data_IF_634934071871
#
_entry.id   IF_634934071871
#
_cell.length_a   1.000
_cell.length_b   1.000
_cell.length_c   1.000
_cell.angle_alpha   90.00
_cell.angle_beta   90.00
_cell.angle_gamma   90.00
#
_symmetry.space_group_name_H-M   'P 1'
#
loop_
_entity.id
_entity.type
_entity.pdbx_description
1 polymer ?
#
# COMPACT_ATOMS: atom_id res chain seq x y z
N UNK A 1 34.51 64.58 19.72
CA UNK A 1 34.22 63.42 18.85
C UNK A 1 33.33 62.16 19.59
N UNK A 2 32.08 62.37 19.70
CA UNK A 2 31.29 61.31 20.82
C UNK A 2 30.86 60.26 19.62
N UNK A 3 30.78 58.70 20.54
CA UNK A 3 30.45 58.19 19.61
C UNK A 3 28.97 57.51 19.12
N UNK A 4 28.28 57.24 18.09
CA UNK A 4 27.11 57.02 17.95
C UNK A 4 26.06 55.87 18.14
N UNK A 5 25.01 56.84 18.41
CA UNK A 5 23.95 55.51 19.21
C UNK A 5 23.26 54.46 18.28
N UNK A 6 23.51 53.00 18.29
CA UNK A 6 23.11 52.05 18.08
C UNK A 6 21.55 51.88 18.48
N UNK A 7 20.78 51.87 17.51
CA UNK A 7 19.08 51.81 18.03
C UNK A 7 18.49 50.11 17.98
N UNK A 8 18.63 49.93 19.71
CA UNK A 8 17.65 48.40 19.88
C UNK A 8 16.43 48.49 19.71
N UNK A 9 15.92 47.81 18.64
CA UNK A 9 14.20 47.37 18.25
C UNK A 9 13.99 46.93 19.55
N UNK A 10 12.70 47.01 20.25
CA UNK A 10 11.95 46.31 21.57
C UNK A 10 11.15 45.06 20.57
N UNK A 11 11.09 44.01 21.26
CA UNK A 11 10.11 43.22 20.67
C UNK A 11 9.06 43.25 21.58
N UNK A 12 8.05 43.43 20.49
CA UNK A 12 6.48 43.67 20.95
C UNK A 12 6.07 41.97 21.43
N UNK A 13 5.66 42.05 22.58
CA UNK A 13 4.96 41.35 23.34
C UNK A 13 3.41 41.12 22.44
N UNK A 14 3.17 40.14 22.49
CA UNK A 14 1.59 39.82 21.32
C UNK A 14 0.53 38.91 22.63
N UNK A 15 0.28 39.56 23.79
CA UNK A 15 -1.16 38.43 24.43
C UNK A 15 -2.11 38.13 23.76
N UNK A 16 -2.57 37.25 23.40
CA UNK A 16 -3.54 36.60 23.07
C UNK A 16 -4.13 35.43 24.07
N UNK A 17 -5.62 36.77 24.67
CA UNK A 17 -5.97 36.03 25.84
C UNK A 17 -6.96 35.65 25.27
N UNK A 18 -7.45 34.40 25.38
CA UNK A 18 -8.55 33.47 24.69
C UNK A 18 -9.64 33.03 25.95
N UNK A 19 -10.66 33.67 25.70
CA UNK A 19 -12.21 33.56 26.60
C UNK A 19 -12.83 32.66 25.84
N UNK A 20 -13.18 31.14 25.29
CA UNK A 20 -14.32 30.48 24.87
C UNK A 20 -14.08 29.71 25.84
N UNK A 21 -15.39 29.76 26.88
CA UNK A 21 -16.26 28.82 27.80
C UNK A 21 -17.26 28.33 26.69
N UNK A 22 -16.73 27.04 25.82
CA UNK A 22 -18.15 26.30 24.60
C UNK A 22 -17.84 25.23 26.05
N UNK A 23 -19.74 25.16 26.88
CA UNK A 23 -19.95 24.13 27.48
C UNK A 23 -20.16 22.88 26.53
N UNK A 24 -19.08 21.83 26.74
CA UNK A 24 -19.23 20.32 25.91
C UNK A 24 -20.28 19.60 26.19
N UNK A 25 -21.44 19.61 26.00
CA UNK A 25 -22.47 18.48 26.33
C UNK A 25 -22.03 17.36 25.77
N UNK A 26 -21.47 16.78 25.96
CA UNK A 26 -21.47 15.63 25.53
C UNK A 26 -22.55 14.44 25.01
N UNK A 27 -22.36 14.56 23.72
CA UNK A 27 -23.52 14.11 22.63
C UNK A 27 -22.74 13.08 22.25
N UNK A 28 -22.31 11.50 23.33
CA UNK A 28 -21.80 10.55 23.12
C UNK A 28 -22.19 10.12 21.57
N UNK A 29 -21.60 10.40 20.47
CA UNK A 29 -22.16 10.33 19.06
C UNK A 29 -21.83 8.59 18.90
N UNK A 30 -22.69 7.33 18.91
CA UNK A 30 -22.54 6.33 18.66
C UNK A 30 -21.94 6.31 17.43
N UNK A 31 -21.26 5.16 17.88
CA UNK A 31 -20.08 4.77 16.07
C UNK A 31 -20.90 3.88 15.48
N UNK A 32 -21.22 4.17 14.29
CA UNK A 32 -21.49 3.35 13.38
C UNK A 32 -21.12 1.41 13.46
N UNK A 33 -21.99 0.95 13.69
CA UNK A 33 -20.96 -1.13 13.40
C UNK A 33 -20.64 -0.94 12.54
N UNK A 34 -20.90 0.17 11.10
CA UNK A 34 -19.89 -0.70 9.69
C UNK A 34 -18.42 0.00 10.29
N UNK A 35 -18.41 1.11 11.12
CA UNK A 35 -16.48 1.70 11.08
C UNK A 35 -16.34 0.96 12.70
N UNK A 36 -17.00 0.45 12.96
CA UNK A 36 -16.46 -0.93 14.14
C UNK A 36 -15.68 -1.76 13.57
N UNK A 37 -16.58 -2.78 12.37
CA UNK A 37 -16.41 -3.30 11.52
C UNK A 37 -14.68 -3.43 11.11
N UNK A 38 -15.19 -2.13 10.34
CA UNK A 38 -13.89 -1.96 9.15
C UNK A 38 -12.36 -1.53 10.28
N UNK A 39 -12.39 -1.25 11.76
CA UNK A 39 -11.44 -1.23 12.22
C UNK A 39 -10.96 -2.45 12.79
N UNK A 40 -11.91 -3.17 13.04
CA UNK A 40 -11.45 -4.54 13.52
C UNK A 40 -10.69 -5.60 12.49
N UNK A 41 -11.55 -5.40 10.89
CA UNK A 41 -10.61 -6.11 10.36
C UNK A 41 -9.15 -5.43 9.41
N UNK A 42 -9.32 -4.05 9.23
CA UNK A 42 -7.82 -3.55 8.96
C UNK A 42 -6.97 -2.97 10.23
N UNK A 43 -7.32 -2.96 11.81
CA UNK A 43 -5.63 -3.83 12.29
C UNK A 43 -6.21 -4.74 13.29
N UNK A 44 -5.90 -6.18 13.24
CA UNK A 44 -5.74 -7.20 13.61
C UNK A 44 -5.16 -6.77 14.82
N UNK A 45 -5.16 -7.54 15.90
CA UNK A 45 -4.85 -7.98 17.09
C UNK A 45 -4.90 -6.27 17.58
N UNK A 46 -5.15 -5.04 17.51
CA UNK A 46 -5.38 -3.77 18.13
C UNK A 46 -6.90 -4.20 19.20
N UNK A 47 -6.69 -3.21 20.67
CA UNK A 47 -7.90 -3.20 21.07
C UNK A 47 -8.98 -2.98 20.22
N UNK A 48 -10.35 -3.25 20.30
CA UNK A 48 -11.44 -2.25 19.10
C UNK A 48 -11.42 -0.89 19.33
N UNK A 49 -11.42 -0.12 20.99
CA UNK A 49 -11.31 1.62 20.96
C UNK A 49 -9.97 2.14 19.91
N UNK A 50 -9.12 1.28 20.21
CA UNK A 50 -7.58 1.59 19.54
C UNK A 50 -7.41 1.92 18.31
N UNK A 51 -8.42 0.69 17.51
CA UNK A 51 -8.57 0.37 16.32
C UNK A 51 -9.22 1.33 15.72
N UNK A 52 -10.58 1.50 16.20
CA UNK A 52 -11.20 2.63 16.06
C UNK A 52 -10.97 4.01 15.30
N UNK A 53 -10.06 4.16 16.51
CA UNK A 53 -9.26 5.48 17.14
C UNK A 53 -8.21 5.75 15.57
N UNK A 54 -7.52 4.29 15.41
CA UNK A 54 -6.53 4.82 14.32
C UNK A 54 -7.09 4.92 13.23
N UNK A 55 -8.28 3.80 12.73
CA UNK A 55 -9.38 3.91 11.48
C UNK A 55 -10.00 5.36 11.55
N UNK A 56 -10.20 6.06 11.95
CA UNK A 56 -11.06 7.36 11.95
C UNK A 56 -9.70 8.56 11.95
N UNK A 57 -8.59 8.18 12.65
CA UNK A 57 -7.29 9.02 12.39
C UNK A 57 -7.14 8.85 10.58
N UNK A 58 -7.39 7.48 10.58
CA UNK A 58 -6.87 7.18 8.56
C UNK A 58 -8.06 7.45 8.15
N UNK A 59 -9.14 7.39 8.16
CA UNK A 59 -10.43 7.83 7.58
C UNK A 59 -10.44 9.50 7.56
N UNK A 60 -10.36 10.19 8.67
CA UNK A 60 -10.52 11.63 8.84
C UNK A 60 -9.59 12.58 8.43
N UNK A 61 -8.53 12.31 9.18
CA UNK A 61 -7.41 13.21 8.82
C UNK A 61 -7.47 12.79 7.30
N UNK A 62 -7.13 12.54 6.65
CA UNK A 62 -6.35 11.74 5.52
C UNK A 62 -7.22 11.18 4.06
N UNK A 63 -8.40 10.93 4.09
CA UNK A 63 -8.99 10.57 2.80
C UNK A 63 -9.21 11.66 2.11
N UNK A 64 -9.01 12.98 2.75
CA UNK A 64 -9.65 13.95 1.37
C UNK A 64 -8.34 15.23 1.51
N UNK A 65 -7.64 14.58 2.00
CA UNK A 65 -6.33 16.07 1.49
C UNK A 65 -5.99 15.75 0.62
N UNK A 66 -6.69 17.41 0.41
CA UNK A 66 -6.21 18.05 -1.35
C UNK A 66 -4.87 19.03 -0.74
N UNK A 67 -4.22 18.69 -1.33
CA UNK A 67 -2.94 19.63 -1.54
C UNK A 67 -3.77 21.11 -1.55
N UNK A 68 -3.56 22.17 -0.86
CA UNK A 68 -4.45 23.19 -0.34
C UNK A 68 -3.03 23.95 0.30
N UNK A 69 -2.55 25.13 -0.37
CA UNK A 69 -1.60 26.41 -0.17
C UNK A 69 -2.25 26.78 0.95
N UNK A 70 -1.13 26.64 2.20
CA UNK A 70 -1.38 27.06 3.81
C UNK A 70 -1.96 26.04 4.32
N UNK A 71 -2.32 24.77 4.28
CA UNK A 71 -2.94 23.36 4.97
C UNK A 71 -1.63 23.36 5.62
N UNK A 72 -2.61 22.93 6.85
CA UNK A 72 -1.44 22.75 8.18
C UNK A 72 -1.92 21.51 9.23
N UNK A 73 -1.47 20.75 9.34
CA UNK A 73 -1.36 19.50 10.35
C UNK A 73 -0.13 19.68 11.70
N UNK A 74 -0.69 19.75 12.97
CA UNK A 74 0.09 19.58 13.99
C UNK A 74 -0.08 18.41 14.90
N UNK A 75 1.07 17.96 15.85
CA UNK A 75 1.29 17.17 16.34
C UNK A 75 1.04 15.59 15.46
N UNK A 76 1.47 15.50 14.28
CA UNK A 76 2.11 14.31 13.66
C UNK A 76 2.94 13.60 14.08
N UNK A 77 2.68 12.66 14.29
CA UNK A 77 3.75 11.46 14.73
C UNK A 77 4.75 11.34 13.74
N UNK A 78 6.12 11.18 14.13
CA UNK A 78 7.00 10.83 12.40
C UNK A 78 6.45 9.53 11.82
N UNK A 79 6.20 8.62 12.91
CA UNK A 79 5.65 7.41 11.26
C UNK A 79 4.76 7.19 10.60
N UNK A 80 3.71 8.79 11.03
CA UNK A 80 2.85 9.16 10.20
C UNK A 80 2.80 9.92 9.05
N UNK A 81 4.00 10.79 8.78
CA UNK A 81 4.44 11.65 7.98
C UNK A 81 4.77 10.57 6.27
N UNK A 82 4.99 9.39 6.25
CA UNK A 82 5.30 8.59 5.18
C UNK A 82 4.02 8.72 4.29
N UNK A 83 3.03 8.41 5.28
CA UNK A 83 1.56 8.24 5.13
C UNK A 83 0.99 9.79 4.07
N UNK A 84 0.75 10.82 4.98
CA UNK A 84 0.72 12.15 4.73
C UNK A 84 1.18 12.29 3.31
N UNK A 85 2.43 12.07 3.25
CA UNK A 85 3.37 12.70 2.17
C UNK A 85 2.80 11.76 0.67
N UNK A 86 2.54 10.38 0.90
CA UNK A 86 2.11 9.61 -0.34
C UNK A 86 0.76 9.89 -0.77
N UNK A 87 -0.32 9.85 0.17
CA UNK A 87 -1.61 10.63 -0.18
C UNK A 87 -1.39 12.53 -0.90
N UNK A 88 -0.62 12.78 -0.32
CA UNK A 88 -0.28 13.93 -1.25
C UNK A 88 0.07 14.18 -1.98
N UNK A 89 1.00 13.38 -2.65
CA UNK A 89 1.23 12.61 -3.86
C UNK A 89 0.28 11.99 -4.61
N UNK A 90 -0.29 11.01 -4.63
CA UNK A 90 -1.71 10.74 -5.14
C UNK A 90 -2.34 11.86 -5.60
N UNK A 91 -3.09 12.38 -4.67
CA UNK A 91 -3.69 13.68 -4.71
C UNK A 91 -3.70 14.54 -6.37
N UNK A 92 -1.71 14.41 -6.51
CA UNK A 92 -1.21 15.14 -7.25
C UNK A 92 -1.78 14.71 -8.48
N UNK A 93 -2.04 13.31 -9.03
CA UNK A 93 -2.25 12.49 -10.01
C UNK A 93 -3.85 12.60 -10.60
N UNK A 94 -4.59 11.93 -8.94
CA UNK A 94 -5.90 11.60 -9.19
C UNK A 94 -6.97 12.51 -8.95
N UNK A 95 -6.34 13.62 -8.89
CA UNK A 95 -6.92 14.92 -8.71
C UNK A 95 -7.93 15.15 -9.95
N UNK A 96 -8.95 16.29 -10.11
CA UNK A 96 -9.55 16.61 -10.55
C UNK A 96 -8.88 17.52 -11.53
N UNK A 97 -8.02 17.95 -11.08
CA UNK A 97 -7.09 19.00 -11.59
C UNK A 97 -5.27 18.32 -10.98
N UNK A 98 -5.03 17.84 -12.40
CA UNK A 98 -3.52 17.49 -11.82
C UNK A 98 -2.53 18.56 -11.33
N UNK A 99 -1.78 17.91 -10.69
CA UNK A 99 -0.95 19.57 -9.68
C UNK A 99 0.21 18.96 -10.25
N UNK A 100 1.26 19.87 -10.56
CA UNK A 100 2.16 19.93 -11.28
C UNK A 100 3.80 19.21 -9.77
N UNK A 101 3.43 20.50 -8.69
CA UNK A 101 4.31 20.08 -7.85
C UNK A 101 3.73 20.81 -6.10
N UNK A 102 4.54 19.77 -5.41
CA UNK A 102 3.53 20.57 -4.11
C UNK A 102 5.29 20.59 -3.15
N UNK A 103 5.20 21.57 -2.43
CA UNK A 103 6.01 22.18 -1.46
C UNK A 103 5.82 22.11 -0.19
N UNK A 104 6.19 21.09 0.96
CA UNK A 104 5.63 20.87 2.03
C UNK A 104 6.98 21.48 3.06
N UNK A 105 6.51 21.67 4.17
CA UNK A 105 7.45 22.48 5.00
C UNK A 105 7.07 21.44 6.53
N UNK A 106 8.36 20.41 7.01
CA UNK A 106 8.17 20.01 8.21
C UNK A 106 8.88 20.73 9.05
N UNK A 107 8.39 20.55 10.07
CA UNK A 107 8.79 21.44 11.93
C UNK A 107 8.52 20.39 12.83
N UNK A 108 9.88 20.66 14.02
CA UNK A 108 9.65 20.49 14.85
C UNK A 108 8.91 21.32 15.86
N UNK A 109 7.30 20.33 16.73
CA UNK A 109 6.87 21.33 17.20
C UNK A 109 7.28 21.79 18.02
N UNK A 110 8.20 21.00 19.00
CA UNK A 110 8.96 21.65 20.44
C UNK A 110 10.01 20.91 20.86
N UNK A 111 11.06 21.45 20.56
CA UNK A 111 12.31 20.97 20.40
C UNK A 111 12.71 20.83 21.67
N UNK A 112 12.20 21.03 22.91
CA UNK A 112 12.43 20.67 24.28
C UNK A 112 11.99 19.48 24.81
N UNK A 113 10.85 18.82 23.97
CA UNK A 113 10.25 17.36 24.37
C UNK A 113 11.49 16.34 23.94
N UNK A 114 11.69 15.49 25.17
CA UNK A 114 12.96 14.68 24.87
C UNK A 114 12.45 13.58 23.81
N UNK A 115 11.69 13.40 23.66
CA UNK A 115 10.37 12.30 22.62
C UNK A 115 10.53 12.77 21.23
N UNK A 116 11.05 13.79 20.23
CA UNK A 116 10.99 14.13 19.54
C UNK A 116 9.68 13.81 18.27
N UNK A 117 8.66 13.06 18.64
CA UNK A 117 7.87 12.48 18.21
C UNK A 117 7.02 12.96 16.90
N UNK A 118 6.40 14.79 17.71
CA UNK A 118 5.81 15.54 17.02
C UNK A 118 5.93 16.55 16.19
N UNK A 119 5.60 16.78 14.88
CA UNK A 119 6.23 17.38 13.59
C UNK A 119 4.80 18.16 13.41
N UNK A 120 4.84 19.41 12.84
CA UNK A 120 4.14 20.23 11.89
C UNK A 120 4.08 20.15 10.55
N UNK A 121 3.28 19.64 9.31
CA UNK A 121 3.92 19.23 8.29
C UNK A 121 2.27 20.63 7.62
N UNK A 122 3.25 21.29 6.66
CA UNK A 122 2.49 22.53 6.37
C UNK A 122 2.40 22.72 4.35
N UNK A 123 1.71 22.94 3.61
CA UNK A 123 1.90 23.15 2.59
C UNK A 123 2.03 24.53 1.88
N UNK A 124 3.93 24.59 1.73
CA UNK A 124 3.71 26.01 1.45
C UNK A 124 3.49 26.42 -0.15
N UNK A 125 3.13 25.52 -1.06
CA UNK A 125 2.61 26.01 -2.50
C UNK A 125 2.75 24.65 -3.23
N UNK A 126 1.59 25.37 -4.28
CA UNK A 126 0.78 24.03 -4.67
C UNK A 126 1.06 24.94 -6.03
N UNK A 127 1.55 24.25 -7.02
CA UNK A 127 1.75 24.78 -8.47
C UNK A 127 0.99 23.56 -9.34
N UNK A 128 -0.31 24.74 -9.80
CA UNK A 128 -0.81 23.59 -10.68
C UNK A 128 -0.40 24.14 -12.13
N UNK A 129 -0.58 23.38 -12.98
CA UNK A 129 -0.73 22.83 -14.33
C UNK A 129 -0.70 24.75 -14.96
N UNK A 130 -0.32 26.11 -15.29
CA UNK A 130 -1.36 27.03 -15.60
C UNK A 130 -2.03 27.00 -16.83
N UNK A 131 -3.51 27.06 -17.11
CA UNK A 131 -4.03 27.57 -18.86
C UNK A 131 -2.76 28.38 -20.10
N UNK A 132 -1.64 28.48 -19.61
CA UNK A 132 -0.97 29.20 -20.43
C UNK A 132 0.20 28.51 -20.94
N UNK A 133 0.31 27.65 -20.26
CA UNK A 133 1.20 26.08 -20.40
C UNK A 133 0.85 25.43 -21.15
N UNK A 134 0.65 25.59 -22.91
CA UNK A 134 0.58 24.98 -23.61
C UNK A 134 1.78 23.79 -23.64
N UNK A 135 1.22 22.46 -23.02
CA UNK A 135 3.02 21.42 -23.21
C UNK A 135 2.60 21.36 -24.93
N UNK A 136 3.86 22.23 -25.76
CA UNK A 136 3.83 22.30 -26.87
C UNK A 136 4.54 20.39 -27.06
N UNK A 137 4.07 19.71 -28.20
CA UNK A 137 4.23 18.69 -28.04
C UNK A 137 6.00 18.28 -28.89
N UNK A 138 6.94 17.98 -27.64
CA UNK A 138 7.81 17.61 -27.68
C UNK A 138 8.41 16.60 -28.59
N UNK A 139 7.61 16.10 -29.87
CA UNK A 139 7.62 15.03 -30.09
C UNK A 139 7.01 13.82 -29.74
N UNK A 140 6.59 14.08 -28.52
CA UNK A 140 6.41 13.09 -27.15
C UNK A 140 4.91 12.79 -28.05
N UNK A 141 4.94 11.72 -27.04
CA UNK A 141 3.66 10.13 -27.88
C UNK A 141 2.67 10.77 -27.10
N UNK A 142 1.48 11.10 -27.75
CA UNK A 142 -0.09 11.19 -27.16
C UNK A 142 -0.16 10.30 -25.97
N UNK A 143 -1.39 10.39 -25.11
CA UNK A 143 -1.98 9.29 -24.32
C UNK A 143 -2.21 8.13 -25.43
N UNK A 144 -2.70 8.23 -26.18
CA UNK A 144 -3.49 7.72 -26.70
C UNK A 144 -2.55 6.26 -27.83
N UNK A 145 -1.90 7.08 -28.11
CA UNK A 145 -0.21 6.31 -29.26
C UNK A 145 0.45 5.26 -27.88
N UNK A 146 0.53 6.01 -26.40
CA UNK A 146 1.13 5.70 -25.27
C UNK A 146 0.08 4.27 -24.83
N UNK A 147 -1.22 4.57 -25.08
CA UNK A 147 -1.99 3.43 -24.61
C UNK A 147 -2.04 2.32 -25.95
N UNK A 148 -1.68 2.61 -27.36
CA UNK A 148 -2.13 1.50 -28.01
C UNK A 148 -0.94 0.88 -27.68
N UNK A 149 0.29 1.69 -27.58
CA UNK A 149 1.69 1.24 -27.67
C UNK A 149 1.53 -0.15 -26.65
N UNK A 150 0.96 0.18 -25.10
CA UNK A 150 0.97 -0.78 -24.07
C UNK A 150 -0.03 -1.64 -24.48
N UNK A 151 -1.30 -1.50 -25.00
CA UNK A 151 -1.87 -3.03 -25.87
C UNK A 151 -1.08 -3.19 -26.74
N UNK A 152 -0.43 -2.96 -27.73
CA UNK A 152 0.14 -4.14 -28.31
C UNK A 152 1.38 -4.62 -27.75
N UNK A 153 2.45 -4.64 -26.90
CA UNK A 153 2.89 -5.34 -25.37
C UNK A 153 2.76 -6.15 -24.87
N UNK A 154 1.60 -5.56 -24.09
CA UNK A 154 0.71 -6.88 -23.35
C UNK A 154 0.25 -8.04 -24.62
N UNK A 155 -0.37 -7.64 -25.77
CA UNK A 155 -0.94 -8.51 -26.43
C UNK A 155 0.43 -9.53 -27.16
N UNK A 156 1.83 -9.28 -27.44
CA UNK A 156 2.72 -9.83 -27.88
C UNK A 156 3.14 -10.54 -26.41
N UNK A 157 3.01 -9.83 -25.45
CA UNK A 157 3.61 -10.93 -23.96
C UNK A 157 2.42 -12.10 -23.81
N UNK A 158 1.57 -11.40 -24.03
CA UNK A 158 0.06 -12.80 -23.83
C UNK A 158 0.11 -14.32 -25.03
N UNK A 159 0.51 -13.19 -26.29
CA UNK A 159 0.94 -14.52 -27.03
C UNK A 159 1.86 -15.18 -26.91
N UNK A 160 3.12 -14.40 -26.80
CA UNK A 160 4.26 -15.47 -26.11
C UNK A 160 3.91 -16.30 -24.99
N UNK A 161 3.27 -15.96 -23.76
CA UNK A 161 2.87 -16.58 -22.67
C UNK A 161 1.88 -17.99 -23.45
N UNK A 162 0.92 -17.62 -24.28
CA UNK A 162 0.00 -18.88 -24.75
C UNK A 162 1.14 -19.78 -25.77
N UNK A 163 1.62 -19.53 -26.10
CA UNK A 163 2.46 -20.58 -27.15
C UNK A 163 3.54 -21.16 -26.28
N UNK A 164 4.23 -20.57 -25.57
CA UNK A 164 5.01 -21.19 -23.93
C UNK A 164 3.85 -22.63 -23.24
N UNK A 165 3.06 -22.15 -23.19
CA UNK A 165 1.78 -22.81 -22.20
C UNK A 165 1.64 -24.08 -23.27
N UNK A 166 1.60 -23.67 -24.77
CA UNK A 166 0.99 -24.38 -25.18
C UNK A 166 2.20 -25.74 -25.79
N UNK A 167 3.05 -25.30 -25.77
CA UNK A 167 4.41 -26.26 -25.94
C UNK A 167 4.38 -26.90 -24.10
N UNK A 168 4.01 -26.64 -23.57
CA UNK A 168 4.24 -27.10 -22.12
C UNK A 168 3.37 -28.69 -21.77
N UNK A 169 1.92 -27.95 -22.38
CA UNK A 169 0.83 -28.62 -22.60
C UNK A 169 1.00 -30.13 -23.53
N UNK A 170 1.91 -29.84 -24.61
CA UNK A 170 2.11 -30.70 -25.81
C UNK A 170 3.09 -32.46 -24.82
N UNK A 171 3.82 -30.83 -23.77
CA UNK A 171 4.72 -32.22 -23.51
C UNK A 171 4.43 -32.84 -21.82
N UNK A 172 3.32 -32.04 -21.18
CA UNK A 172 2.57 -32.94 -19.96
C UNK A 172 2.10 -33.90 -20.21
N UNK A 173 2.57 -34.97 -19.56
CA UNK A 173 1.88 -36.30 -18.89
C UNK A 173 -0.08 -35.75 -18.28
N UNK A 174 -0.53 -36.98 -18.96
CA UNK A 174 -1.89 -36.19 -18.22
C UNK A 174 -2.01 -37.33 -17.38
N UNK A 175 -2.31 -36.33 -15.97
CA UNK A 175 -2.33 -36.95 -14.71
C UNK A 175 -1.98 -36.38 -13.83
N UNK A 176 -1.74 -36.84 -12.35
CA UNK A 176 -1.25 -36.56 -10.75
C UNK A 176 -0.26 -37.86 -10.52
N UNK A 177 0.70 -37.39 -10.19
CA UNK A 177 1.56 -38.49 -9.28
C UNK A 177 1.47 -38.28 -8.06
N UNK A 178 0.81 -39.60 -7.31
CA UNK A 178 0.83 -39.38 -6.04
C UNK A 178 1.83 -40.81 -5.29
N UNK A 179 2.07 -39.99 -4.03
CA UNK A 179 2.56 -41.42 -3.34
C UNK A 179 1.78 -42.28 -2.20
N UNK A 180 1.62 -42.97 -1.89
CA UNK A 180 0.72 -44.22 -1.08
C UNK A 180 1.50 -45.28 -0.18
N UNK A 181 0.92 -45.09 0.53
CA UNK A 181 1.70 -46.22 1.57
C UNK A 181 0.84 -47.61 1.39
N UNK A 182 1.69 -48.61 0.86
CA UNK A 182 1.21 -49.68 0.84
C UNK A 182 1.33 -50.88 1.82
N UNK A 183 0.36 -51.60 2.46
CA UNK A 183 0.79 -52.45 3.83
C UNK A 183 1.38 -53.57 3.01
N UNK A 184 2.18 -53.95 3.41
CA UNK A 184 2.55 -55.97 3.05
C UNK A 184 1.60 -56.57 3.27
N UNK A 185 0.86 -56.50 4.16
CA UNK A 185 -0.93 -57.68 4.40
C UNK A 185 -0.26 -58.79 5.25
N UNK A 186 1.34 -58.42 6.07
CA UNK A 186 1.54 -59.76 7.03
C UNK A 186 1.08 -59.01 8.37
N UNK A 187 0.65 -59.90 8.99
CA UNK A 187 -0.36 -59.21 10.62
C UNK A 187 1.09 -58.68 11.31
N UNK A 188 2.42 -59.18 11.26
CA UNK A 188 3.54 -58.67 12.39
C UNK A 188 5.13 -58.10 11.16
N UNK A 189 4.56 -57.09 10.15
CA UNK A 189 5.43 -56.56 9.78
C UNK A 189 6.10 -55.42 9.98
N UNK A 190 6.90 -55.72 10.69
CA UNK A 190 7.71 -54.33 11.53
C UNK A 190 8.97 -53.90 10.45
N UNK A 191 9.50 -54.73 9.27
CA UNK A 191 11.01 -54.49 8.76
C UNK A 191 10.88 -54.71 7.07
N UNK A 192 9.39 -54.98 6.89
CA UNK A 192 9.36 -54.90 5.16
C UNK A 192 9.61 -53.42 4.61
N UNK A 193 9.95 -53.35 3.97
CA UNK A 193 10.42 -51.88 2.90
C UNK A 193 8.58 -51.40 2.28
N UNK A 194 8.15 -50.88 3.37
CA UNK A 194 6.65 -50.07 3.22
C UNK A 194 6.84 -48.88 2.83
N UNK A 195 7.55 -48.85 1.31
CA UNK A 195 8.18 -47.16 0.55
C UNK A 195 6.61 -46.74 0.53
N UNK A 196 6.82 -45.15 0.69
CA UNK A 196 5.77 -44.65 -0.42
C UNK A 196 6.05 -45.54 -2.13
N UNK A 197 4.94 -45.67 -2.54
CA UNK A 197 4.97 -46.14 -3.72
C UNK A 197 4.11 -44.91 -4.39
N UNK A 198 4.68 -44.83 -5.67
CA UNK A 198 4.24 -43.45 -6.36
C UNK A 198 3.23 -44.33 -8.04
N UNK A 199 1.99 -43.77 -7.92
CA UNK A 199 0.81 -43.74 -8.61
C UNK A 199 1.03 -42.60 -9.80
N UNK A 200 0.58 -42.73 -10.96
CA UNK A 200 0.40 -41.62 -12.31
C UNK A 200 -1.49 -41.45 -11.77
N UNK A 201 -2.34 -40.96 -11.53
CA UNK A 201 -3.57 -40.98 -11.32
C UNK A 201 -4.01 -39.94 -12.88
N UNK A 202 -4.45 -40.96 -14.22
CA UNK A 202 -5.19 -40.25 -15.07
C UNK A 202 -6.24 -39.83 -15.39
N UNK A 203 -7.01 -38.62 -16.00
CA UNK A 203 -7.87 -38.06 -15.45
C UNK A 203 -9.34 -38.84 -15.80
N UNK A 204 -9.19 -40.31 -16.47
CA UNK A 204 -10.16 -40.86 -16.75
C UNK A 204 -10.56 -41.92 -15.01
N UNK A 205 -9.51 -41.27 -14.29
CA UNK A 205 -9.66 -41.90 -12.74
C UNK A 205 -8.87 -43.26 -12.69
N UNK A 206 -8.32 -44.08 -13.83
CA UNK A 206 -7.50 -44.97 -13.68
C UNK A 206 -6.37 -44.67 -13.05
N UNK A 207 -5.22 -45.60 -12.20
CA UNK A 207 -4.38 -45.53 -11.46
C UNK A 207 -3.00 -46.16 -12.05
N UNK A 208 -1.90 -46.14 -12.55
CA UNK A 208 -1.00 -46.78 -12.89
C UNK A 208 0.20 -46.93 -11.86
N UNK A 209 0.41 -47.88 -11.40
CA UNK A 209 1.65 -47.93 -10.75
C UNK A 209 2.85 -48.09 -11.25
N UNK A 210 3.68 -46.88 -10.92
CA UNK A 210 5.01 -46.30 -11.51
C UNK A 210 6.44 -47.20 -10.56
N UNK A 211 6.07 -47.22 -9.56
CA UNK A 211 7.61 -48.04 -8.33
C UNK A 211 7.79 -47.38 -7.20
N UNK A 212 8.77 -47.21 -6.64
CA UNK A 212 9.22 -46.82 -5.74
C UNK A 212 9.68 -45.06 -6.09
N UNK A 213 10.41 -45.32 -7.19
CA UNK A 213 10.85 -43.85 -7.79
C UNK A 213 9.96 -43.70 -8.61
N UNK A 214 9.89 -42.00 -9.03
CA UNK A 214 9.21 -41.90 -10.46
C UNK A 214 10.04 -41.71 -11.68
N UNK A 215 10.07 -42.47 -12.49
CA UNK A 215 10.37 -42.67 -13.51
C UNK A 215 10.86 -41.14 -14.11
N UNK A 216 11.75 -40.34 -14.36
CA UNK A 216 12.78 -39.71 -14.75
C UNK A 216 11.94 -38.82 -16.16
N UNK A 217 11.12 -39.90 -16.81
CA UNK A 217 10.34 -39.12 -18.17
C UNK A 217 9.02 -38.71 -18.13
N UNK A 218 8.50 -38.84 -16.22
CA UNK A 218 7.65 -38.14 -16.14
C UNK A 218 7.64 -37.11 -14.87
N UNK A 219 9.15 -37.29 -14.37
CA UNK A 219 9.31 -36.05 -13.43
C UNK A 219 9.59 -34.98 -14.32
N UNK A 220 10.26 -35.00 -15.42
CA UNK A 220 10.57 -33.56 -16.54
C UNK A 220 9.49 -33.03 -17.55
N UNK A 221 8.62 -33.81 -17.28
CA UNK A 221 6.86 -33.56 -17.88
C UNK A 221 6.08 -32.14 -17.32
#
# INVERSE_FOLDING_TARGET
MAPGLEKSKKPRDITVSGQHEASFESHILEVPPELVRLAAERYPGYPLPLALAKLLNDVWVLRTVRPVKGLMWGGVHEENIPDIVAKLVRSMYEGPRPIRSITIKIKVGDPSCEDYTHFWVEILDVEEPGEEGELQPDGGFTAEELFRELERAIEAELAEARDRLAELQERAIPGSIRSKMVSCGKADCGKCPHGPYYYLKRPDGSEEYLGREVPPEIEDG
#
